data_IF_726200789477
#
_entry.id   IF_726200789477
#
_cell.length_a   1.000
_cell.length_b   1.000
_cell.length_c   1.000
_cell.angle_alpha   90.00
_cell.angle_beta   90.00
_cell.angle_gamma   90.00
#
_symmetry.space_group_name_H-M   'P 1'
#
loop_
_entity.id
_entity.type
_entity.pdbx_description
1 polymer ?
#
# COMPACT_ATOMS: atom_id res chain seq x y z
N UNK A 1 12.60 10.14 0.01
CA UNK A 1 11.03 10.26 -1.16
C UNK A 1 10.94 10.00 -2.10
N UNK A 2 11.81 10.68 -2.95
CA UNK A 2 12.23 11.13 -4.24
C UNK A 2 12.60 10.01 -5.29
N UNK A 3 13.33 9.21 -4.53
CA UNK A 3 14.32 8.01 -4.84
C UNK A 3 13.28 7.13 -5.13
N UNK A 4 12.46 6.69 -4.36
CA UNK A 4 11.78 5.71 -4.60
C UNK A 4 10.78 6.17 -5.69
N UNK A 5 10.32 6.97 -6.11
CA UNK A 5 9.50 7.85 -6.72
C UNK A 5 9.84 7.77 -8.01
N UNK A 6 11.22 8.09 -8.27
CA UNK A 6 12.40 8.10 -9.58
C UNK A 6 12.65 6.54 -9.97
N UNK A 7 12.63 5.40 -9.42
CA UNK A 7 12.49 3.98 -9.63
C UNK A 7 11.28 3.47 -9.92
N UNK A 8 10.32 4.15 -10.07
CA UNK A 8 8.84 3.63 -10.22
C UNK A 8 8.54 4.54 -11.71
N UNK A 9 8.92 5.66 -11.70
CA UNK A 9 9.17 6.75 -12.72
C UNK A 9 9.82 5.84 -13.95
N UNK A 10 11.39 5.10 -13.50
CA UNK A 10 12.08 4.36 -14.41
C UNK A 10 11.12 3.24 -14.71
N UNK A 11 10.60 2.54 -14.26
CA UNK A 11 9.84 1.47 -14.08
C UNK A 11 8.44 1.75 -15.03
N UNK A 12 8.30 2.81 -15.04
CA UNK A 12 6.87 3.43 -16.08
C UNK A 12 5.54 3.16 -15.02
N UNK A 13 5.95 2.76 -13.94
CA UNK A 13 4.87 2.35 -13.31
C UNK A 13 3.93 3.60 -12.29
N UNK A 14 4.71 5.01 -12.75
CA UNK A 14 4.04 5.92 -11.93
C UNK A 14 4.46 7.10 -13.32
N UNK A 15 3.85 8.25 -13.32
CA UNK A 15 3.85 9.48 -14.25
C UNK A 15 4.34 10.55 -13.50
N UNK A 16 4.96 11.19 -13.93
CA UNK A 16 5.00 13.25 -12.73
C UNK A 16 4.16 13.97 -14.01
N UNK A 17 3.06 14.47 -13.28
CA UNK A 17 2.57 15.39 -13.88
C UNK A 17 2.35 16.82 -13.35
N UNK A 18 3.03 17.75 -14.01
CA UNK A 18 3.10 19.22 -13.19
C UNK A 18 1.59 19.65 -13.66
N UNK A 19 1.08 19.94 -12.33
CA UNK A 19 -0.46 20.77 -11.93
C UNK A 19 -0.38 22.07 -12.88
N UNK A 20 -1.52 22.01 -13.53
CA UNK A 20 -2.39 23.23 -14.57
C UNK A 20 -1.85 24.51 -13.97
N UNK A 21 -2.20 24.85 -12.32
CA UNK A 21 -2.58 25.71 -11.80
C UNK A 21 -0.88 26.44 -11.10
N UNK A 22 -0.22 25.15 -10.90
CA UNK A 22 0.80 25.52 -10.25
C UNK A 22 2.28 24.61 -10.92
N UNK A 23 3.17 24.92 -12.20
CA UNK A 23 4.06 24.05 -12.16
C UNK A 23 5.32 24.03 -11.81
N UNK A 24 4.83 24.50 -10.31
CA UNK A 24 5.95 23.82 -8.93
C UNK A 24 5.80 22.78 -8.60
N UNK A 25 4.69 22.17 -8.50
CA UNK A 25 3.62 20.94 -8.31
C UNK A 25 3.62 19.82 -9.02
N UNK A 26 4.53 18.67 -8.62
CA UNK A 26 4.52 17.76 -9.44
C UNK A 26 3.71 16.64 -8.86
N UNK A 27 2.42 16.45 -9.30
CA UNK A 27 1.41 15.37 -8.96
C UNK A 27 1.86 13.98 -9.56
N UNK A 28 2.05 13.17 -8.73
CA UNK A 28 2.66 11.36 -9.65
C UNK A 28 1.25 10.81 -9.72
N UNK A 29 0.69 10.17 -10.79
CA UNK A 29 -0.23 9.70 -10.95
C UNK A 29 0.74 8.10 -11.40
N UNK A 30 -0.32 7.25 -11.21
CA UNK A 30 0.11 6.15 -11.45
C UNK A 30 -0.78 5.25 -12.64
N UNK A 31 0.21 4.75 -13.65
CA UNK A 31 0.27 4.39 -15.36
C UNK A 31 -0.68 3.14 -14.70
N UNK A 32 -1.16 3.04 -16.24
CA UNK A 32 -1.71 1.65 -16.02
C UNK A 32 -1.04 0.50 -16.24
N UNK A 33 0.15 0.57 -16.30
CA UNK A 33 0.96 -0.86 -15.48
C UNK A 33 1.15 -0.75 -14.21
N UNK A 34 1.32 0.61 -13.97
CA UNK A 34 1.21 0.74 -12.16
C UNK A 34 0.06 0.19 -11.66
N UNK A 35 -1.41 0.50 -12.28
CA UNK A 35 -2.51 0.18 -11.68
C UNK A 35 -2.46 -1.49 -12.05
N UNK A 36 -2.29 -2.36 -12.97
CA UNK A 36 -2.21 -3.68 -13.36
C UNK A 36 -1.49 -4.38 -12.25
N UNK A 37 -0.32 -4.05 -12.03
CA UNK A 37 0.67 -4.01 -10.58
C UNK A 37 0.55 -4.52 -9.17
N UNK A 38 -0.50 -3.24 -8.94
CA UNK A 38 -1.02 -2.71 -8.11
C UNK A 38 -2.11 -3.98 -7.79
N UNK A 39 -2.74 -4.34 -8.79
CA UNK A 39 -4.20 -5.16 -9.13
C UNK A 39 -3.46 -6.24 -8.36
N UNK A 40 -2.89 -6.56 -8.90
CA UNK A 40 -2.23 -8.45 -9.03
C UNK A 40 -1.43 -8.52 -7.92
N UNK A 41 -0.60 -7.74 -6.89
CA UNK A 41 0.04 -7.60 -5.79
C UNK A 41 -1.25 -7.42 -4.99
N UNK A 42 -2.01 -6.75 -4.96
CA UNK A 42 -3.54 -6.76 -4.11
C UNK A 42 -4.21 -7.94 -3.63
N UNK A 43 -4.22 -8.71 -4.88
CA UNK A 43 -4.96 -10.23 -5.25
C UNK A 43 -4.04 -10.98 -4.22
N UNK A 44 -2.76 -11.22 -4.91
CA UNK A 44 -1.82 -11.98 -4.25
C UNK A 44 -1.48 -12.00 -2.63
N UNK A 45 -1.14 -10.17 -1.48
CA UNK A 45 -1.24 -10.38 -0.55
C UNK A 45 -2.79 -10.23 -0.06
N UNK A 46 -4.04 -10.56 -0.52
CA UNK A 46 -5.31 -10.55 -0.13
C UNK A 46 -5.15 -12.69 -0.26
N UNK A 47 -4.80 -13.34 -0.78
CA UNK A 47 -4.56 -14.95 -1.11
C UNK A 47 -4.01 -15.17 0.08
N UNK A 48 -3.09 -14.92 0.50
CA UNK A 48 -1.91 -14.87 1.32
C UNK A 48 -2.58 -14.62 3.09
N UNK A 49 -3.40 -13.18 2.81
CA UNK A 49 -4.02 -13.01 4.14
C UNK A 49 -5.12 -13.78 4.74
N UNK A 50 -5.74 -14.63 3.57
CA UNK A 50 -7.02 -15.26 3.94
C UNK A 50 -6.15 -16.48 4.09
N UNK A 51 -5.36 -17.44 3.39
CA UNK A 51 -5.16 -18.26 3.98
C UNK A 51 -4.27 -18.25 5.30
N UNK A 52 -3.61 -17.20 5.65
CA UNK A 52 -3.01 -17.17 6.78
C UNK A 52 -3.71 -17.46 7.83
N UNK A 53 -5.21 -16.63 7.79
CA UNK A 53 -6.08 -16.07 8.73
C UNK A 53 -7.26 -17.18 8.30
N UNK A 54 -7.32 -17.87 7.72
CA UNK A 54 -8.47 -19.14 7.44
C UNK A 54 -8.11 -20.29 8.54
N UNK A 55 -7.30 -20.29 9.58
CA UNK A 55 -7.05 -21.18 10.67
C UNK A 55 -7.50 -20.64 12.14
N UNK A 56 -7.52 -19.40 12.22
CA UNK A 56 -8.17 -18.17 13.35
C UNK A 56 -9.25 -17.90 12.97
N UNK A 57 -10.00 -18.05 14.18
CA UNK A 57 -11.21 -17.23 14.33
C UNK A 57 -11.53 -16.12 14.40
N UNK A 58 -12.70 -15.36 14.28
CA UNK A 58 -12.55 -13.93 14.19
C UNK A 58 -12.26 -13.56 15.44
N UNK A 59 -12.75 -14.56 16.74
CA UNK A 59 -12.58 -13.97 18.38
C UNK A 59 -11.11 -13.95 18.89
N UNK A 60 -10.76 -15.03 18.03
CA UNK A 60 -9.28 -14.74 18.34
C UNK A 60 -8.26 -13.48 17.51
N UNK A 61 -8.81 -13.23 16.54
CA UNK A 61 -8.46 -12.41 15.66
C UNK A 61 -8.33 -10.84 16.13
N UNK A 62 -9.73 -10.78 16.71
CA UNK A 62 -10.03 -9.87 17.43
C UNK A 62 -9.36 -9.65 19.07
N UNK A 63 -8.83 -10.87 19.26
CA UNK A 63 -8.33 -10.36 20.58
C UNK A 63 -7.02 -9.88 20.70
N UNK A 64 -6.43 -10.36 19.13
CA UNK A 64 -4.82 -10.83 19.19
C UNK A 64 -4.72 -8.99 18.85
N UNK A 65 -5.65 -8.18 17.57
CA UNK A 65 -5.88 -6.86 17.51
C UNK A 65 -5.93 -6.24 18.36
N UNK A 66 -6.87 -6.58 19.66
CA UNK A 66 -6.68 -5.65 20.57
C UNK A 66 -6.02 -5.44 21.78
N UNK A 67 -5.04 -6.39 21.85
CA UNK A 67 -3.40 -6.81 22.55
C UNK A 67 -2.40 -5.89 21.82
N UNK A 68 -2.46 -6.27 20.40
CA UNK A 68 -1.38 -5.24 19.68
C UNK A 68 -1.08 -3.68 19.66
N UNK A 69 -2.83 -3.35 19.67
CA UNK A 69 -3.31 -2.26 19.55
C UNK A 69 -2.80 -1.75 21.19
N UNK A 70 -2.84 -2.29 22.06
CA UNK A 70 -2.96 -1.95 23.60
C UNK A 70 -1.10 -1.79 23.54
N UNK A 71 -0.79 -2.45 22.87
CA UNK A 71 0.98 -2.82 22.81
C UNK A 71 1.12 -1.19 22.02
N UNK A 72 0.83 -0.94 21.17
CA UNK A 72 0.95 0.14 20.36
C UNK A 72 0.70 1.81 21.26
N UNK A 73 -0.32 1.47 21.65
CA UNK A 73 -0.50 2.61 22.32
C UNK A 73 0.69 2.49 23.81
N UNK A 74 1.08 1.39 23.86
CA UNK A 74 1.50 1.98 25.63
C UNK A 74 3.51 2.41 24.77
N UNK A 75 3.80 2.04 23.73
CA UNK A 75 4.91 2.50 22.96
C UNK A 75 4.92 4.20 22.55
N UNK A 76 3.94 4.81 23.14
CA UNK A 76 3.58 5.99 22.51
C UNK A 76 4.02 7.52 23.97
#
# INVERSE_FOLDING_TARGET
MTRLIDKLEKSNLVTRVSDHKDRRINLIHLTTAGASLQKKATELVQIIAVKTLSNITNEELNTCRSVLKKIMSNLK
#
